data_IF_712164142786
#
_entry.id   IF_712164142786
#
_cell.length_a   1.000
_cell.length_b   1.000
_cell.length_c   1.000
_cell.angle_alpha   90.00
_cell.angle_beta   90.00
_cell.angle_gamma   90.00
#
_symmetry.space_group_name_H-M   'P 1'
#
loop_
_entity.id
_entity.type
_entity.pdbx_description
1 polymer ?
#
# COMPACT_ATOMS: atom_id res chain seq x y z
N UNK A 1 7.38 48.61 -53.36
CA UNK A 1 8.45 47.07 -52.72
C UNK A 1 6.80 46.66 -52.02
N UNK A 2 6.88 45.89 -52.41
CA UNK A 2 5.77 45.05 -51.90
C UNK A 2 6.23 44.31 -50.57
N UNK A 3 5.86 44.37 -49.50
CA UNK A 3 5.79 43.55 -47.99
C UNK A 3 5.17 43.65 -47.11
N UNK A 4 3.95 42.67 -47.38
CA UNK A 4 3.33 42.07 -46.61
C UNK A 4 3.20 42.22 -44.73
N UNK A 5 2.28 43.15 -44.21
CA UNK A 5 2.12 42.37 -42.50
C UNK A 5 1.97 41.46 -42.26
N UNK A 6 2.96 40.78 -41.63
CA UNK A 6 3.22 39.53 -41.13
C UNK A 6 2.47 39.22 -39.96
N UNK A 7 1.47 38.82 -39.86
CA UNK A 7 0.60 37.87 -38.84
C UNK A 7 1.00 38.71 -37.53
N UNK A 8 0.48 39.20 -36.81
CA UNK A 8 -0.02 39.32 -35.40
C UNK A 8 -0.91 37.55 -34.84
N UNK A 9 0.24 36.61 -34.49
CA UNK A 9 -0.53 35.66 -33.72
C UNK A 9 -0.93 35.72 -32.47
N UNK A 10 -2.03 35.36 -32.16
CA UNK A 10 -2.42 35.66 -31.02
C UNK A 10 -1.66 34.38 -30.26
N UNK A 11 -0.45 35.28 -29.16
CA UNK A 11 0.06 34.59 -28.57
C UNK A 11 -0.91 34.22 -27.04
N UNK A 12 -1.34 33.59 -27.37
CA UNK A 12 -2.20 32.87 -26.09
C UNK A 12 -1.52 33.16 -24.56
N UNK A 13 -1.80 33.72 -23.77
CA UNK A 13 -1.16 34.11 -22.82
C UNK A 13 -0.58 32.44 -22.35
N UNK A 14 0.23 31.49 -22.32
CA UNK A 14 0.69 30.70 -21.82
C UNK A 14 0.54 31.03 -20.39
N UNK A 15 -0.62 30.64 -19.61
CA UNK A 15 -0.81 30.84 -18.25
C UNK A 15 0.09 29.56 -17.77
N UNK A 16 1.51 29.79 -17.49
CA UNK A 16 2.76 29.16 -16.96
C UNK A 16 2.14 29.01 -15.42
N UNK A 17 1.17 28.31 -14.87
CA UNK A 17 0.93 28.04 -13.39
C UNK A 17 2.41 27.92 -12.89
N UNK A 18 2.99 29.48 -12.29
CA UNK A 18 3.72 28.77 -11.49
C UNK A 18 3.59 28.55 -9.80
N UNK A 19 4.70 28.29 -9.36
CA UNK A 19 4.43 27.99 -7.63
C UNK A 19 4.01 29.21 -6.90
N UNK A 20 4.31 30.98 -7.20
CA UNK A 20 4.15 31.55 -6.57
C UNK A 20 2.63 31.90 -6.51
N UNK A 21 1.81 31.15 -7.55
CA UNK A 21 0.78 31.42 -7.59
C UNK A 21 0.03 30.37 -6.48
N UNK A 22 0.29 29.67 -6.11
CA UNK A 22 0.11 28.75 -4.83
C UNK A 22 0.87 28.48 -3.72
N UNK A 23 1.07 29.83 -3.04
CA UNK A 23 1.91 29.82 -1.78
C UNK A 23 1.38 28.86 -0.72
N UNK A 24 0.19 28.05 -0.51
CA UNK A 24 0.20 27.06 0.01
C UNK A 24 0.52 26.02 -0.23
N UNK A 25 0.74 25.75 -1.38
CA UNK A 25 1.62 24.28 -2.16
C UNK A 25 2.87 23.96 -0.89
N UNK A 26 3.22 23.25 -0.56
CA UNK A 26 5.18 22.75 -0.20
C UNK A 26 5.51 22.51 -1.35
N UNK A 27 6.63 22.75 -1.38
CA UNK A 27 7.94 22.74 -2.33
C UNK A 27 7.61 20.97 -3.09
N UNK A 28 7.27 19.94 -1.91
CA UNK A 28 7.11 18.42 -2.24
C UNK A 28 5.64 17.87 -3.03
N UNK A 29 4.45 18.96 -2.28
CA UNK A 29 3.21 19.13 -2.72
C UNK A 29 3.46 19.34 -4.44
N UNK A 30 3.88 20.38 -4.79
CA UNK A 30 4.08 21.43 -6.13
C UNK A 30 4.64 20.22 -6.97
N UNK A 31 5.78 19.70 -6.53
CA UNK A 31 6.56 18.64 -7.57
C UNK A 31 5.98 17.37 -7.58
N UNK A 32 4.73 17.12 -6.84
CA UNK A 32 3.77 16.19 -7.08
C UNK A 32 3.31 16.32 -8.29
N UNK A 33 2.22 17.50 -8.17
CA UNK A 33 1.66 18.29 -9.23
C UNK A 33 1.94 18.01 -10.39
N UNK A 34 3.47 18.25 -10.57
CA UNK A 34 4.47 18.16 -12.04
C UNK A 34 4.21 16.75 -12.25
N UNK A 35 4.67 16.03 -11.80
CA UNK A 35 4.91 14.47 -12.21
C UNK A 35 3.00 14.01 -12.01
N UNK A 36 1.75 14.30 -11.49
CA UNK A 36 0.95 14.18 -11.88
C UNK A 36 0.80 14.68 -13.22
N UNK A 37 0.88 16.11 -13.41
CA UNK A 37 0.70 16.56 -14.84
C UNK A 37 1.62 15.62 -15.85
N UNK A 38 2.15 14.96 -16.04
CA UNK A 38 2.71 14.01 -16.54
C UNK A 38 2.35 12.48 -16.24
N UNK A 39 1.62 12.09 -16.02
CA UNK A 39 0.72 11.18 -16.26
C UNK A 39 -0.74 11.11 -16.40
N UNK A 40 -1.48 12.25 -16.10
CA UNK A 40 -2.92 12.85 -16.42
C UNK A 40 -2.68 14.24 -17.76
N UNK A 41 -1.75 14.55 -18.44
CA UNK A 41 -1.47 15.60 -18.57
C UNK A 41 -1.85 17.28 -17.99
N UNK A 42 -0.84 17.77 -18.46
CA UNK A 42 -0.81 19.54 -17.48
C UNK A 42 -2.08 20.47 -18.08
N UNK A 43 -3.17 20.46 -18.58
CA UNK A 43 -4.66 21.02 -19.43
C UNK A 43 -5.24 20.44 -17.80
N UNK A 44 -5.14 19.00 -17.70
CA UNK A 44 -5.93 18.76 -16.04
C UNK A 44 -5.46 19.09 -15.25
N UNK A 45 -4.44 18.71 -14.93
CA UNK A 45 -4.04 19.18 -13.37
C UNK A 45 -4.06 20.72 -13.48
N UNK A 46 -4.22 21.70 -14.07
CA UNK A 46 -4.60 23.02 -14.49
C UNK A 46 -5.72 23.45 -14.18
N UNK A 47 -6.56 22.60 -14.61
CA UNK A 47 -8.32 22.42 -14.55
C UNK A 47 -8.66 22.17 -12.86
N UNK A 48 -8.16 21.39 -12.41
CA UNK A 48 -7.94 21.04 -11.33
C UNK A 48 -7.39 22.19 -9.99
N UNK A 49 -6.19 22.45 -10.60
CA UNK A 49 -6.19 23.52 -9.77
C UNK A 49 -6.98 25.02 -9.63
N UNK A 50 -7.71 25.28 -11.02
CA UNK A 50 -8.78 26.40 -11.36
C UNK A 50 -9.79 26.09 -10.49
N UNK A 51 -10.30 24.44 -10.40
CA UNK A 51 -11.56 24.53 -9.91
C UNK A 51 -11.76 23.70 -8.45
N UNK A 52 -10.57 23.21 -7.91
CA UNK A 52 -10.26 22.61 -6.92
C UNK A 52 -10.53 23.38 -5.74
N UNK A 53 -10.43 23.39 -4.43
CA UNK A 53 -10.28 24.72 -3.38
C UNK A 53 -8.75 24.49 -2.74
N UNK A 54 -7.88 24.89 -1.93
CA UNK A 54 -7.06 25.11 -1.40
C UNK A 54 -6.43 23.57 -0.66
N UNK A 55 -7.73 23.46 0.26
CA UNK A 55 -7.16 21.92 0.91
C UNK A 55 -7.65 20.78 -0.14
N UNK A 56 -8.25 20.97 -1.14
CA UNK A 56 -8.40 19.60 -1.70
C UNK A 56 -7.34 19.74 -2.89
N UNK A 57 -6.52 21.05 -2.97
CA UNK A 57 -5.43 20.98 -4.39
C UNK A 57 -4.26 19.85 -3.20
N UNK A 58 -3.78 20.58 -2.26
CA UNK A 58 -3.42 19.66 -1.22
C UNK A 58 -3.09 18.24 -1.21
N UNK A 59 -4.48 17.67 -0.75
CA UNK A 59 -5.04 16.55 -0.65
C UNK A 59 -5.06 15.60 -1.97
N UNK A 60 -5.65 16.57 -2.85
CA UNK A 60 -4.36 15.58 -4.74
C UNK A 60 -3.01 15.76 -4.53
N UNK A 61 -2.33 16.44 -4.15
CA UNK A 61 -0.97 16.49 -4.08
C UNK A 61 -0.18 15.10 -3.09
N UNK A 62 -0.67 15.09 -2.02
CA UNK A 62 -0.49 14.49 -0.85
C UNK A 62 -1.10 13.14 -1.07
N UNK A 63 -2.10 12.80 -1.73
CA UNK A 63 -2.59 11.73 -2.11
C UNK A 63 -1.94 10.88 -3.63
N UNK A 64 -1.10 11.95 -4.25
CA UNK A 64 -0.47 11.62 -5.34
C UNK A 64 0.97 10.92 -5.17
N UNK A 65 1.18 11.55 -3.64
CA UNK A 65 3.05 11.70 -3.07
C UNK A 65 3.10 10.17 -2.07
N UNK A 66 1.88 9.79 -1.44
CA UNK A 66 1.29 8.72 -0.79
C UNK A 66 1.55 7.17 -1.76
N UNK A 67 0.74 7.49 -3.04
CA UNK A 67 0.14 6.67 -4.14
C UNK A 67 2.11 6.18 -4.53
N UNK A 68 2.49 7.22 -5.31
CA UNK A 68 4.23 7.06 -5.56
C UNK A 68 5.02 5.85 -4.93
N UNK A 69 4.91 6.45 -3.47
CA UNK A 69 5.45 6.27 -2.17
C UNK A 69 5.38 4.73 -2.32
N UNK A 70 4.29 4.49 -2.56
CA UNK A 70 3.79 2.77 -2.04
C UNK A 70 3.87 1.84 -3.34
N UNK A 71 3.80 2.91 -4.64
CA UNK A 71 4.14 2.02 -5.79
C UNK A 71 5.89 1.71 -5.83
N UNK A 72 6.31 2.83 -5.31
CA UNK A 72 8.01 2.93 -5.26
C UNK A 72 8.29 1.79 -4.65
N UNK A 73 7.90 1.81 -3.11
CA UNK A 73 7.95 0.65 -2.31
C UNK A 73 7.74 -0.88 -2.94
N UNK A 74 6.76 -0.79 -3.68
CA UNK A 74 6.45 -2.14 -4.20
C UNK A 74 7.19 -2.72 -5.18
N UNK A 75 7.69 -1.69 -6.17
CA UNK A 75 9.10 -1.54 -7.50
C UNK A 75 10.04 -1.96 -6.76
N UNK A 76 10.91 -1.26 -5.38
CA UNK A 76 11.66 -2.17 -4.60
C UNK A 76 11.93 -3.43 -3.89
N UNK A 77 10.48 -3.91 -4.06
CA UNK A 77 10.17 -5.18 -3.46
C UNK A 77 10.15 -5.89 -4.44
N UNK A 78 10.18 -6.14 -5.45
CA UNK A 78 10.88 -6.90 -6.98
C UNK A 78 12.15 -7.44 -7.30
N UNK A 79 13.14 -6.15 -6.81
CA UNK A 79 14.35 -6.18 -6.90
C UNK A 79 15.62 -6.55 -6.00
N UNK A 80 14.97 -5.81 -4.95
CA UNK A 80 15.86 -6.01 -3.67
C UNK A 80 14.82 -7.39 -2.86
N UNK A 81 16.09 -8.35 -2.64
CA UNK A 81 15.54 -9.69 -1.70
C UNK A 81 16.22 -9.05 0.04
N UNK A 82 15.10 -9.58 0.61
CA UNK A 82 14.92 -9.83 2.03
C UNK A 82 14.75 -7.92 3.07
N UNK A 83 13.35 -7.57 3.25
CA UNK A 83 13.37 -6.72 4.58
C UNK A 83 11.89 -6.33 5.31
N UNK A 84 11.46 -6.88 5.78
CA UNK A 84 10.52 -6.09 6.66
C UNK A 84 9.19 -5.11 6.01
N UNK A 85 8.42 -5.34 5.06
CA UNK A 85 6.87 -5.22 5.04
C UNK A 85 6.48 -5.74 6.74
N UNK A 86 6.01 -4.80 7.51
CA UNK A 86 4.99 -4.91 8.69
C UNK A 86 3.90 -6.16 8.05
N UNK A 87 4.28 -7.12 7.33
CA UNK A 87 3.75 -8.47 7.07
C UNK A 87 3.57 -8.87 8.71
N UNK A 88 2.23 -8.83 9.14
CA UNK A 88 1.51 -9.10 10.32
C UNK A 88 2.22 -10.28 10.49
N UNK A 89 3.47 -10.93 10.92
CA UNK A 89 3.61 -12.61 10.64
C UNK A 89 2.72 -13.05 11.74
N UNK A 90 2.37 -14.07 10.94
CA UNK A 90 2.10 -15.88 11.68
C UNK A 90 2.70 -16.13 12.51
N UNK A 91 2.59 -15.47 13.71
CA UNK A 91 3.27 -16.20 14.81
C UNK A 91 3.41 -17.92 14.87
N UNK A 92 4.62 -18.37 14.55
CA UNK A 92 4.52 -20.12 14.34
C UNK A 92 4.71 -20.42 15.75
N UNK A 93 4.01 -20.11 16.48
CA UNK A 93 3.85 -20.82 17.83
C UNK A 93 3.87 -22.10 17.89
N UNK A 94 4.97 -22.89 18.83
CA UNK A 94 5.44 -24.80 19.32
C UNK A 94 3.89 -25.11 19.20
N UNK A 95 3.29 -26.49 19.12
CA UNK A 95 2.64 -27.12 19.89
C UNK A 95 3.12 -28.49 19.78
N UNK A 96 3.20 -29.15 21.19
CA UNK A 96 3.39 -30.29 21.45
C UNK A 96 2.53 -31.47 20.57
N UNK A 97 3.20 -32.51 20.41
CA UNK A 97 2.09 -33.62 20.09
C UNK A 97 1.72 -34.60 21.04
N UNK A 98 0.37 -34.63 20.67
CA UNK A 98 -0.27 -35.05 21.34
C UNK A 98 -0.40 -36.59 21.44
N UNK A 99 0.04 -37.39 22.07
CA UNK A 99 0.28 -38.91 21.94
C UNK A 99 -0.62 -39.45 22.13
N UNK A 100 -1.46 -39.33 22.96
CA UNK A 100 -2.83 -40.34 23.90
C UNK A 100 -2.30 -40.93 24.97
N UNK A 101 -1.08 -40.36 25.58
CA UNK A 101 -1.14 -41.14 26.86
C UNK A 101 -1.69 -40.93 28.00
N UNK A 102 -1.77 -42.05 29.07
CA UNK A 102 -2.56 -41.79 30.41
C UNK A 102 -1.91 -41.04 30.85
N UNK A 103 -2.84 -39.77 31.88
CA UNK A 103 -2.37 -39.14 32.27
C UNK A 103 -1.87 -37.66 31.25
N UNK A 104 -1.95 -37.86 29.89
CA UNK A 104 -1.27 -36.40 29.13
C UNK A 104 -2.96 -35.49 29.10
N UNK A 105 -2.31 -34.03 29.19
CA UNK A 105 -3.65 -33.51 29.70
C UNK A 105 -4.03 -33.12 28.53
N UNK A 106 -4.99 -33.65 28.00
CA UNK A 106 -6.01 -33.34 26.61
C UNK A 106 -6.52 -31.77 26.77
N UNK A 107 -7.03 -31.36 27.54
CA UNK A 107 -7.98 -30.01 27.65
C UNK A 107 -6.55 -28.62 27.48
N UNK A 108 -5.26 -28.86 28.42
CA UNK A 108 -4.26 -28.25 27.96
C UNK A 108 -3.75 -28.18 26.57
N UNK A 109 -3.29 -29.56 26.25
CA UNK A 109 -3.32 -29.97 24.62
C UNK A 109 -4.11 -28.93 23.72
N UNK A 110 -5.72 -28.88 23.84
CA UNK A 110 -6.14 -27.95 22.80
C UNK A 110 -6.13 -26.62 22.83
N UNK A 111 -5.97 -26.28 24.03
CA UNK A 111 -5.33 -24.39 24.30
C UNK A 111 -4.41 -23.81 23.58
N UNK A 112 -3.52 -25.20 23.74
CA UNK A 112 -2.30 -25.08 22.98
C UNK A 112 -2.61 -24.47 21.57
N UNK A 113 -3.09 -25.58 20.92
CA UNK A 113 -3.63 -25.92 19.42
C UNK A 113 -4.47 -24.72 19.03
N UNK A 114 -5.65 -24.08 19.94
CA UNK A 114 -6.31 -23.06 19.71
C UNK A 114 -5.42 -22.04 19.66
N UNK A 115 -4.41 -21.41 20.80
CA UNK A 115 -4.02 -20.71 21.05
C UNK A 115 -2.55 -20.22 19.23
N UNK A 116 -2.36 -21.66 19.06
CA UNK A 116 -1.22 -21.85 17.97
C UNK A 116 -2.22 -20.98 16.32
N UNK A 117 -3.35 -21.66 16.65
CA UNK A 117 -4.54 -21.06 15.23
C UNK A 117 -4.67 -20.08 15.07
N UNK A 118 -4.97 -18.89 16.24
CA UNK A 118 -5.26 -17.54 16.19
C UNK A 118 -4.42 -17.01 16.25
N UNK A 119 -2.79 -17.21 16.56
CA UNK A 119 -1.23 -16.68 16.49
C UNK A 119 -1.15 -16.87 15.11
N UNK A 120 -1.41 -17.68 14.34
CA UNK A 120 -0.89 -18.14 13.03
C UNK A 120 -2.09 -18.01 11.47
N UNK A 121 -3.38 -17.43 12.41
CA UNK A 121 -4.62 -16.95 11.50
C UNK A 121 -5.14 -17.39 10.79
N UNK A 122 -5.26 -19.13 11.14
CA UNK A 122 -6.16 -20.07 10.69
C UNK A 122 -7.57 -19.84 10.31
N UNK A 123 -8.41 -19.13 9.19
CA UNK A 123 -10.15 -19.01 9.65
C UNK A 123 -10.52 -19.91 9.09
N UNK A 124 -10.20 -20.70 8.03
CA UNK A 124 -10.89 -21.72 7.49
C UNK A 124 -11.08 -23.53 8.39
N UNK A 125 -12.21 -23.64 8.49
CA UNK A 125 -11.83 -25.13 9.19
C UNK A 125 -11.21 -26.39 8.94
N UNK A 126 -11.21 -26.33 7.20
CA UNK A 126 -10.35 -27.46 6.91
C UNK A 126 -8.81 -27.13 7.35
N UNK A 127 -8.22 -25.76 7.37
CA UNK A 127 -7.05 -25.75 7.60
C UNK A 127 -6.91 -25.81 9.31
N UNK A 128 -7.91 -25.43 10.32
CA UNK A 128 -8.00 -25.53 11.74
C UNK A 128 -7.74 -26.85 11.81
N UNK A 129 -8.18 -27.95 11.36
CA UNK A 129 -8.65 -29.25 11.32
C UNK A 129 -7.29 -30.29 11.12
N UNK A 130 -6.83 -29.65 9.54
CA UNK A 130 -5.43 -30.12 8.85
C UNK A 130 -4.02 -30.14 9.78
N UNK A 131 -4.14 -28.78 10.85
CA UNK A 131 -3.52 -28.47 11.33
C UNK A 131 -3.29 -28.95 13.16
N UNK A 132 -4.52 -28.96 13.57
CA UNK A 132 -4.71 -30.19 14.95
C UNK A 132 -4.25 -30.89 14.49
N UNK A 133 -4.72 -31.71 13.41
CA UNK A 133 -4.09 -33.47 12.70
C UNK A 133 -2.62 -33.45 12.67
N UNK A 134 -1.90 -32.59 12.29
CA UNK A 134 -0.43 -32.37 12.41
C UNK A 134 0.20 -32.64 13.78
N UNK A 135 -0.46 -32.01 14.96
CA UNK A 135 0.15 -32.31 15.93
C UNK A 135 -0.52 -33.47 16.85
N UNK A 136 -1.18 -34.01 16.10
CA UNK A 136 -1.14 -35.81 16.82
C UNK A 136 -0.44 -36.52 16.39
N UNK A 137 0.31 -37.37 17.53
CA UNK A 137 1.22 -38.16 17.31
C UNK A 137 1.06 -39.77 18.45
N UNK A 138 1.86 -40.54 18.16
CA UNK A 138 1.86 -41.54 18.84
C UNK A 138 0.36 -42.23 18.46
N UNK A 139 -0.54 -42.79 20.09
CA UNK A 139 -1.79 -44.00 19.52
C UNK A 139 -2.84 -42.47 19.11
N UNK A 140 -2.65 -41.21 18.96
CA UNK A 140 -3.36 -40.23 18.79
C UNK A 140 -3.60 -39.75 17.24
N UNK A 141 -2.44 -40.81 16.60
CA UNK A 141 -2.20 -40.55 15.28
C UNK A 141 -2.90 -41.53 14.34
N UNK A 142 -3.12 -42.37 14.93
CA UNK A 142 -3.22 -43.90 14.36
C UNK A 142 -4.76 -44.17 14.06
#
# INVERSE_FOLDING_TARGET
>A
MDGNPSMRGPSEPATRIARADYPHLSAPEWEALQRLATVIGKATVETMLRTLSPTEQRGVALGFIVKEQRDAAAATTTTASSGTTPRVQSLKLHVSNYVGKEGEPLLRWLVEVDTAIAARRIFDNPSKAAFAMSCLGGRARS
#
